data_IF_606486541608
#
_entry.id   IF_606486541608
#
_cell.length_a   1.000
_cell.length_b   1.000
_cell.length_c   1.000
_cell.angle_alpha   90.00
_cell.angle_beta   90.00
_cell.angle_gamma   90.00
#
_symmetry.space_group_name_H-M   'P 1'
#
loop_
_entity.id
_entity.type
_entity.pdbx_description
1 polymer ?
#
# COMPACT_ATOMS: atom_id res chain seq x y z
N UNK A 1 12.71 8.58 9.81
CA UNK A 1 12.50 7.38 9.83
C UNK A 1 14.37 6.75 10.12
N UNK A 2 14.15 5.66 10.72
CA UNK A 2 15.51 4.74 10.86
C UNK A 2 15.63 3.30 10.37
N UNK A 3 16.53 3.25 9.81
CA UNK A 3 16.96 2.30 8.83
C UNK A 3 16.15 0.69 9.48
N UNK A 4 16.12 0.72 10.70
CA UNK A 4 15.97 -0.59 11.29
C UNK A 4 14.39 -0.40 11.61
N UNK A 5 13.50 0.55 11.16
CA UNK A 5 12.34 0.81 10.71
C UNK A 5 11.89 0.10 9.34
N UNK A 6 12.57 1.22 8.49
CA UNK A 6 12.81 0.38 6.80
C UNK A 6 12.87 -0.69 6.55
N UNK A 7 13.79 -1.48 7.45
CA UNK A 7 13.96 -2.80 7.34
C UNK A 7 12.90 -3.34 7.75
N UNK A 8 12.14 -2.96 8.94
CA UNK A 8 10.95 -3.94 9.40
C UNK A 8 9.79 -3.84 8.33
N UNK A 9 9.30 -2.65 7.99
CA UNK A 9 8.57 -2.64 6.85
C UNK A 9 8.72 -3.21 5.83
N UNK A 10 10.00 -3.32 5.26
CA UNK A 10 10.23 -3.99 3.64
C UNK A 10 9.99 -5.84 4.06
N UNK A 11 10.40 -5.87 5.40
CA UNK A 11 10.07 -7.23 5.72
C UNK A 11 9.11 -7.94 5.29
N UNK A 12 8.02 -7.20 5.53
CA UNK A 12 6.49 -7.08 5.99
C UNK A 12 5.64 -6.81 4.36
N UNK A 13 5.38 -7.79 3.74
CA UNK A 13 4.92 -8.20 2.05
C UNK A 13 3.58 -6.71 2.23
N UNK A 14 3.04 -6.38 3.16
CA UNK A 14 2.13 -5.58 3.47
C UNK A 14 2.53 -4.30 3.27
N UNK A 15 3.66 -4.09 2.91
CA UNK A 15 3.95 -2.59 2.81
C UNK A 15 4.70 -2.35 1.54
N UNK A 16 4.28 -1.77 0.61
CA UNK A 16 5.46 -1.68 -0.54
C UNK A 16 6.05 -0.14 -0.73
N UNK A 17 6.96 0.31 -1.39
CA UNK A 17 7.75 1.12 -1.12
C UNK A 17 7.47 1.85 -2.55
N UNK A 18 6.66 3.06 -1.95
CA UNK A 18 6.00 4.00 -3.42
C UNK A 18 7.70 5.05 -3.34
N UNK A 19 8.31 5.27 -2.99
CA UNK A 19 9.69 6.32 -3.09
C UNK A 19 10.77 6.04 -1.97
N UNK A 20 12.31 6.52 -2.57
CA UNK A 20 12.95 6.13 -1.37
C UNK A 20 12.31 6.10 0.09
N UNK A 21 11.45 7.51 0.39
CA UNK A 21 11.20 7.59 2.19
C UNK A 21 9.90 7.31 2.19
N UNK A 22 9.31 6.75 1.02
CA UNK A 22 7.41 6.05 1.31
C UNK A 22 7.60 5.25 1.25
N UNK A 23 6.85 4.75 1.77
CA UNK A 23 6.17 3.42 2.32
C UNK A 23 4.36 3.32 2.63
N UNK A 24 4.34 2.45 1.91
CA UNK A 24 2.58 2.20 1.95
C UNK A 24 2.26 0.87 2.40
N UNK A 25 1.18 0.95 3.56
CA UNK A 25 0.91 -0.22 4.01
C UNK A 25 -0.42 -0.83 2.75
N UNK A 26 -0.30 -1.79 1.91
CA UNK A 26 -1.84 -1.82 1.03
C UNK A 26 -2.61 -2.49 1.70
N UNK A 27 -2.75 -3.09 3.11
CA UNK A 27 -3.58 -3.48 3.69
C UNK A 27 -4.46 -2.70 4.06
N UNK A 28 -4.14 -0.91 4.40
CA UNK A 28 -4.99 0.38 4.79
C UNK A 28 -5.46 0.94 3.35
N UNK A 29 -5.49 0.42 2.21
CA UNK A 29 -5.49 1.19 1.53
C UNK A 29 -7.16 0.62 0.96
N UNK A 30 -8.18 2.19 0.98
CA UNK A 30 -9.41 1.18 0.51
C UNK A 30 -9.89 1.58 -0.85
N UNK A 31 -9.21 1.89 -1.90
CA UNK A 31 -9.39 1.91 -3.15
C UNK A 31 -8.04 2.46 -4.04
N UNK A 32 -8.22 1.86 -5.17
CA UNK A 32 -6.80 2.62 -6.17
C UNK A 32 -7.51 3.25 -7.30
N UNK A 33 -7.34 4.10 -7.47
CA UNK A 33 -7.39 4.87 -8.68
C UNK A 33 -6.33 4.98 -9.86
N UNK A 34 -6.58 5.36 -11.23
CA UNK A 34 -5.79 5.58 -12.03
C UNK A 34 -4.11 6.23 -11.79
N UNK A 35 -4.24 7.47 -10.93
CA UNK A 35 -3.27 7.81 -10.42
C UNK A 35 -3.08 7.94 -8.92
N UNK A 36 -3.63 7.62 -8.45
CA UNK A 36 -3.36 8.08 -6.92
C UNK A 36 -4.39 6.51 -6.15
N UNK A 37 -4.33 6.47 -4.89
CA UNK A 37 -4.63 5.95 -3.85
C UNK A 37 -5.08 6.49 -2.64
N UNK A 38 -5.63 5.95 -2.30
CA UNK A 38 -6.80 6.40 -0.82
C UNK A 38 -7.01 5.37 0.23
N UNK A 39 -6.37 6.17 1.32
CA UNK A 39 -6.41 5.73 2.66
C UNK A 39 -7.66 6.29 3.65
N UNK A 40 -8.91 5.67 4.34
CA UNK A 40 -9.15 6.37 4.83
C UNK A 40 -10.73 5.29 4.99
N UNK A 41 -11.09 5.40 6.11
CA UNK A 41 -13.01 4.94 6.78
C UNK A 41 -13.84 6.17 5.97
N UNK A 42 -14.38 6.62 4.97
CA UNK A 42 -15.27 7.20 4.61
C UNK A 42 -14.29 8.70 3.87
N UNK A 43 -15.64 9.57 3.28
CA UNK A 43 -15.52 10.20 2.50
C UNK A 43 -14.31 11.28 2.85
N UNK A 44 -14.92 11.97 4.53
CA UNK A 44 -14.18 12.99 5.19
C UNK A 44 -12.40 12.81 5.44
N UNK A 45 -12.29 12.15 5.65
CA UNK A 45 -10.79 11.21 5.84
C UNK A 45 -9.94 10.38 4.79
N UNK A 46 -10.14 11.14 3.51
CA UNK A 46 -9.77 10.52 2.24
C UNK A 46 -8.04 10.98 1.69
N UNK A 47 -7.68 10.22 3.04
CA UNK A 47 -5.91 10.97 2.49
C UNK A 47 -5.62 9.87 1.36
N UNK A 48 -5.55 10.97 -0.03
CA UNK A 48 -4.47 10.43 -1.45
C UNK A 48 -3.25 10.63 -1.70
N UNK A 49 -2.81 9.44 -1.94
CA UNK A 49 -1.61 9.56 -2.19
C UNK A 49 -1.37 9.71 -3.82
N UNK A 50 -0.68 10.34 -4.54
CA UNK A 50 -0.47 10.50 -5.98
C UNK A 50 0.83 9.06 -6.14
N UNK A 51 0.27 8.52 -6.87
CA UNK A 51 1.46 7.11 -7.08
C UNK A 51 1.60 7.21 -8.61
N UNK A 52 2.27 6.89 -9.07
CA UNK A 52 2.69 6.45 -10.83
C UNK A 52 2.39 5.42 -10.93
N UNK A 53 1.58 5.05 -12.17
CA UNK A 53 1.15 3.65 -12.33
C UNK A 53 2.03 2.30 -12.41
N UNK A 54 3.95 2.71 -12.61
CA UNK A 54 4.24 1.36 -12.50
C UNK A 54 4.23 0.79 -10.95
N UNK A 55 4.23 1.62 -10.05
CA UNK A 55 4.16 1.11 -8.43
C UNK A 55 2.74 0.96 -8.03
N UNK A 56 1.61 1.62 -8.80
CA UNK A 56 0.25 0.85 -8.71
C UNK A 56 0.20 -0.62 -8.81
N UNK A 57 0.93 -1.05 -10.27
CA UNK A 57 0.98 -2.22 -10.42
C UNK A 57 1.63 -3.35 -9.09
N UNK A 58 2.79 -2.85 -8.10
CA UNK A 58 3.04 -3.47 -7.14
C UNK A 58 2.01 -3.74 -5.98
N UNK A 59 1.46 -2.57 -5.96
CA UNK A 59 0.27 -2.21 -5.00
C UNK A 59 -0.43 -2.78 -4.74
N UNK A 60 -1.15 -3.38 -6.08
CA UNK A 60 -2.66 -4.24 -6.97
C UNK A 60 -1.72 -5.46 -6.59
N UNK A 61 -0.69 -6.08 -6.98
CA UNK A 61 -0.43 -6.91 -6.92
C UNK A 61 -0.24 -7.58 -5.69
N UNK A 62 0.48 -6.64 -4.35
CA UNK A 62 0.10 -6.97 -2.93
C UNK A 62 -1.16 -6.83 -2.19
N UNK A 63 -2.41 -6.03 -3.58
CA UNK A 63 -3.69 -6.43 -2.60
C UNK A 63 -4.20 -8.07 -2.89
N UNK A 64 -4.10 -8.17 -3.95
CA UNK A 64 -3.80 -9.31 -4.64
C UNK A 64 -3.68 -10.88 -3.87
N UNK A 65 -2.29 -10.57 -3.45
CA UNK A 65 -1.58 -11.58 -2.41
C UNK A 65 -2.43 -11.06 -1.17
N UNK A 66 -2.93 -10.26 -0.53
CA UNK A 66 -3.38 -10.19 1.10
C UNK A 66 -4.72 -10.78 0.86
N UNK A 67 -5.53 -10.57 -0.40
CA UNK A 67 -6.71 -11.41 -0.92
C UNK A 67 -7.17 -12.82 -1.00
N UNK A 68 -5.95 -13.38 -1.47
CA UNK A 68 -5.52 -14.69 -1.47
C UNK A 68 -5.34 -16.00 -0.62
N UNK A 69 -4.53 -14.48 0.91
CA UNK A 69 -4.06 -14.94 1.78
C UNK A 69 -5.60 -15.25 3.05
N UNK A 70 -6.32 -14.28 2.63
CA UNK A 70 -7.73 -14.07 3.49
C UNK A 70 -9.28 -14.81 2.86
N UNK A 71 -8.61 -15.89 1.86
CA UNK A 71 -9.46 -17.08 1.67
C UNK A 71 -9.14 -18.20 2.23
N UNK A 72 -7.84 -18.54 3.07
CA UNK A 72 -7.61 -20.11 3.33
C UNK A 72 -8.49 -19.94 4.75
N UNK A 73 -9.93 -20.46 4.95
CA UNK A 73 -10.67 -21.03 5.74
C UNK A 73 -11.39 -22.32 5.08
#
# INVERSE_FOLDING_TARGET
MTAEQAEALTRDALFVRISSDCYVNVAKITYVTDNAVYFGDGPALNHMLPVPKRKQHLIRQGISQLQGLRISV
#
